data_IF_973418547550
#
_entry.id   IF_973418547550
#
_cell.length_a   1.000
_cell.length_b   1.000
_cell.length_c   1.000
_cell.angle_alpha   90.00
_cell.angle_beta   90.00
_cell.angle_gamma   90.00
#
_symmetry.space_group_name_H-M   'P 1'
#
loop_
_entity.id
_entity.type
_entity.pdbx_description
1 polymer ?
#
# COMPACT_ATOMS: atom_id res chain seq x y z
N UNK A 1 -28.19 24.89 -11.10
CA UNK A 1 -26.65 24.28 -10.46
C UNK A 1 -25.71 24.45 -11.97
N UNK A 2 -26.23 24.59 -13.28
CA UNK A 2 -25.24 24.10 -14.59
C UNK A 2 -24.92 25.68 -14.49
N UNK A 3 -25.47 26.38 -14.22
CA UNK A 3 -25.19 27.90 -14.29
C UNK A 3 -23.74 27.74 -13.23
N UNK A 4 -23.84 27.18 -12.35
CA UNK A 4 -22.84 27.99 -11.03
C UNK A 4 -21.34 27.28 -11.20
N UNK A 5 -21.44 26.40 -11.94
CA UNK A 5 -20.07 25.22 -12.21
C UNK A 5 -19.66 25.89 -13.75
N UNK A 6 -20.49 26.53 -14.51
CA UNK A 6 -19.70 27.53 -15.34
C UNK A 6 -18.82 28.65 -15.00
N UNK A 7 -19.43 29.57 -13.78
CA UNK A 7 -19.06 30.44 -13.53
C UNK A 7 -18.00 30.19 -13.01
N UNK A 8 -17.61 28.67 -12.07
CA UNK A 8 -16.86 28.43 -11.43
C UNK A 8 -15.57 28.10 -12.16
N UNK A 9 -15.64 27.42 -13.28
CA UNK A 9 -14.78 27.00 -14.26
C UNK A 9 -14.57 29.03 -14.75
N UNK A 10 -14.92 30.01 -15.42
CA UNK A 10 -14.57 31.23 -15.76
C UNK A 10 -13.64 32.19 -14.23
N UNK A 11 -14.15 31.82 -13.12
CA UNK A 11 -13.29 31.97 -12.16
C UNK A 11 -11.81 31.61 -12.00
N UNK A 12 -12.09 29.62 -11.84
CA UNK A 12 -10.51 29.30 -12.04
C UNK A 12 -9.56 29.78 -12.92
N UNK A 13 -10.45 29.92 -14.75
CA UNK A 13 -9.83 30.76 -15.68
C UNK A 13 -8.70 31.62 -15.72
N UNK A 14 -10.10 32.29 -14.57
CA UNK A 14 -9.24 33.88 -13.94
C UNK A 14 -8.01 33.88 -13.28
N UNK A 15 -8.05 32.80 -12.56
CA UNK A 15 -6.91 32.44 -11.37
C UNK A 15 -5.75 31.69 -12.02
N UNK A 16 -5.92 31.06 -12.94
CA UNK A 16 -4.97 30.12 -14.09
C UNK A 16 -4.03 30.87 -14.41
N UNK A 17 -5.19 32.00 -15.11
CA UNK A 17 -4.41 33.16 -16.06
C UNK A 17 -3.07 33.77 -15.58
N UNK A 18 -3.17 33.54 -13.92
CA UNK A 18 -2.41 34.82 -12.72
C UNK A 18 -1.52 33.81 -12.49
N UNK A 19 -1.36 32.08 -13.17
CA UNK A 19 -0.38 30.90 -12.51
C UNK A 19 -0.99 30.40 -11.64
N UNK A 20 -2.01 30.68 -10.94
CA UNK A 20 -2.36 30.17 -9.51
C UNK A 20 -2.69 28.64 -9.68
N UNK A 21 -1.51 27.61 -9.26
CA UNK A 21 -1.51 26.37 -9.41
C UNK A 21 -3.21 25.50 -8.82
N UNK A 22 -3.81 26.21 -8.07
CA UNK A 22 -4.65 25.38 -6.87
C UNK A 22 -5.98 25.54 -7.76
N UNK A 23 -6.13 27.12 -8.52
CA UNK A 23 -6.78 27.23 -10.08
C UNK A 23 -6.47 25.46 -10.94
N UNK A 24 -5.69 25.70 -11.26
CA UNK A 24 -4.79 24.86 -12.83
C UNK A 24 -5.35 23.60 -12.24
N UNK A 25 -4.97 22.86 -11.36
CA UNK A 25 -5.29 21.89 -10.62
C UNK A 25 -6.54 21.36 -10.36
N UNK A 26 -8.16 22.52 -9.74
CA UNK A 26 -9.22 22.17 -9.97
C UNK A 26 -9.74 22.32 -11.00
N UNK A 27 -9.61 23.03 -12.31
CA UNK A 27 -9.97 22.79 -13.52
C UNK A 27 -9.68 21.66 -14.24
N UNK A 28 -8.23 20.79 -14.10
CA UNK A 28 -8.13 19.82 -14.46
C UNK A 28 -9.18 18.34 -13.42
N UNK A 29 -9.21 18.50 -12.32
CA UNK A 29 -9.95 17.73 -11.72
C UNK A 29 -11.56 17.97 -12.28
N UNK A 30 -12.13 19.30 -11.99
CA UNK A 30 -13.59 19.07 -12.99
C UNK A 30 -13.68 18.92 -14.23
N UNK A 31 -12.96 18.85 -15.02
CA UNK A 31 -12.93 18.42 -16.21
C UNK A 31 -12.78 16.67 -16.41
N UNK A 32 -11.74 16.46 -15.63
CA UNK A 32 -12.09 15.27 -15.50
C UNK A 32 -12.55 14.18 -14.76
N UNK A 33 -12.90 14.44 -13.51
CA UNK A 33 -13.88 13.74 -12.91
C UNK A 33 -15.66 13.66 -13.57
N UNK A 34 -16.09 15.02 -14.24
CA UNK A 34 -17.04 15.18 -14.43
C UNK A 34 -18.03 15.58 -13.49
N UNK A 35 -17.47 15.78 -12.06
CA UNK A 35 -18.10 15.95 -11.08
C UNK A 35 -19.50 17.63 -11.33
N UNK A 36 -19.39 18.38 -12.11
CA UNK A 36 -20.24 19.36 -11.87
C UNK A 36 -20.82 19.50 -13.12
N UNK A 37 -19.70 19.10 -14.26
CA UNK A 37 -19.71 19.21 -15.63
C UNK A 37 -19.58 18.11 -16.32
N UNK A 38 -20.08 17.61 -17.65
CA UNK A 38 -19.33 16.71 -18.32
C UNK A 38 -17.71 16.24 -18.53
N UNK A 39 -17.37 15.18 -18.00
CA UNK A 39 -16.29 14.70 -18.32
C UNK A 39 -15.76 15.35 -19.99
N UNK A 40 -14.80 16.09 -19.83
CA UNK A 40 -13.79 16.51 -20.83
C UNK A 40 -12.24 15.93 -20.88
N UNK A 41 -11.96 15.05 -21.17
CA UNK A 41 -10.70 14.38 -21.52
C UNK A 41 -9.60 15.63 -21.69
N UNK A 42 -9.56 15.88 -22.84
CA UNK A 42 -8.76 17.10 -23.57
C UNK A 42 -8.68 18.07 -22.97
N UNK A 43 -10.07 18.93 -21.67
CA UNK A 43 -9.34 19.66 -21.07
C UNK A 43 -8.58 19.72 -20.10
N UNK A 44 -8.91 18.14 -19.60
CA UNK A 44 -8.34 17.99 -18.17
C UNK A 44 -7.24 17.43 -18.79
N UNK A 45 -6.57 17.09 -20.01
CA UNK A 45 -5.01 16.80 -20.03
C UNK A 45 -4.22 18.34 -20.39
N UNK A 46 -4.90 19.16 -21.24
CA UNK A 46 -4.44 20.79 -21.09
C UNK A 46 -4.02 20.95 -19.93
N UNK A 47 -4.75 21.39 -18.91
CA UNK A 47 -5.20 21.96 -17.73
C UNK A 47 -3.90 21.00 -16.58
N UNK A 48 -3.99 19.97 -17.07
CA UNK A 48 -2.85 19.06 -15.78
C UNK A 48 -1.23 19.37 -16.59
N UNK A 49 -1.66 19.10 -18.15
CA UNK A 49 0.11 19.69 -18.75
C UNK A 49 0.36 21.17 -18.32
N UNK A 50 -0.24 22.07 -18.68
CA UNK A 50 0.19 22.92 -17.69
C UNK A 50 0.16 23.49 -16.40
N UNK A 51 -0.43 22.53 -15.86
CA UNK A 51 0.20 22.74 -13.81
C UNK A 51 1.37 22.02 -14.01
N UNK A 52 1.79 21.06 -14.79
CA UNK A 52 3.16 20.01 -14.95
C UNK A 52 4.26 21.01 -15.56
N UNK A 53 4.02 21.81 -16.57
CA UNK A 53 4.99 22.73 -17.07
C UNK A 53 5.14 23.79 -15.88
N UNK A 54 4.63 24.34 -15.24
CA UNK A 54 5.07 25.19 -13.77
C UNK A 54 5.44 24.42 -12.66
N UNK A 55 5.61 23.20 -12.76
CA UNK A 55 6.36 22.11 -11.67
C UNK A 55 5.28 21.92 -10.78
N UNK A 56 3.97 21.80 -10.68
CA UNK A 56 2.84 21.52 -10.01
C UNK A 56 3.03 19.81 -10.00
N UNK A 57 3.38 19.50 -8.95
CA UNK A 57 4.39 17.87 -8.91
C UNK A 57 2.55 17.20 -8.32
N UNK A 58 1.42 17.67 -7.99
CA UNK A 58 0.35 16.85 -7.86
C UNK A 58 -0.49 16.88 -9.57
N UNK A 59 -0.47 18.19 -10.23
CA UNK A 59 -0.14 17.78 -11.89
C UNK A 59 0.58 17.12 -12.34
N UNK A 60 1.61 17.00 -12.49
CA UNK A 60 2.49 16.18 -13.41
C UNK A 60 2.22 14.39 -12.75
N UNK A 61 1.88 14.08 -11.84
CA UNK A 61 1.00 13.14 -10.95
C UNK A 61 0.01 12.28 -11.89
N UNK A 62 -1.21 13.31 -11.88
CA UNK A 62 -2.15 13.49 -12.57
C UNK A 62 -2.37 13.23 -14.26
N UNK A 63 -0.99 14.07 -14.86
CA UNK A 63 -0.88 13.48 -16.02
C UNK A 63 -0.76 12.47 -16.58
N UNK A 64 0.15 12.04 -15.56
CA UNK A 64 0.99 10.88 -15.95
C UNK A 64 0.37 9.95 -15.67
N UNK A 65 -0.78 9.77 -14.71
CA UNK A 65 -2.11 8.97 -14.83
C UNK A 65 -2.92 9.09 -15.65
N UNK A 66 -3.05 10.37 -16.34
CA UNK A 66 -4.01 10.47 -17.96
C UNK A 66 -2.89 9.61 -18.99
N UNK A 67 -1.96 9.54 -18.82
CA UNK A 67 -0.56 8.79 -19.92
C UNK A 67 -1.10 7.36 -19.66
N UNK A 68 -1.04 6.97 -18.99
CA UNK A 68 -1.54 5.75 -18.35
C UNK A 68 -2.42 4.70 -18.73
N UNK A 69 -3.85 5.80 -18.82
CA UNK A 69 -5.11 5.24 -18.83
C UNK A 69 -5.34 4.18 -20.34
N UNK A 70 -6.06 3.17 -20.34
CA UNK A 70 -5.95 2.24 -20.98
C UNK A 70 -5.07 1.71 -22.06
N UNK A 71 -4.69 1.30 -23.07
CA UNK A 71 -3.53 1.08 -23.39
C UNK A 71 -2.26 1.92 -23.87
N UNK A 72 -1.79 1.94 -23.06
CA UNK A 72 -0.56 3.21 -23.36
C UNK A 72 0.47 2.84 -24.29
N UNK A 73 0.76 3.45 -25.42
CA UNK A 73 2.12 3.18 -26.13
C UNK A 73 3.45 3.45 -25.01
N UNK A 74 4.91 2.60 -25.07
CA UNK A 74 5.99 2.23 -25.01
C UNK A 74 6.43 4.13 -24.66
N UNK A 75 5.64 5.31 -25.33
CA UNK A 75 6.32 6.23 -25.33
C UNK A 75 5.61 7.50 -24.00
N UNK A 76 4.32 6.67 -23.91
CA UNK A 76 3.69 7.36 -23.04
C UNK A 76 3.79 6.74 -21.35
N UNK A 77 4.07 5.80 -21.34
CA UNK A 77 4.50 5.00 -20.17
C UNK A 77 6.17 5.64 -19.80
N UNK A 78 6.78 5.92 -21.00
CA UNK A 78 8.12 6.75 -20.53
C UNK A 78 8.17 7.76 -19.78
N UNK A 79 7.35 9.03 -20.54
CA UNK A 79 6.42 9.84 -20.34
C UNK A 79 5.74 10.00 -19.15
N UNK A 80 5.25 9.11 -18.67
CA UNK A 80 4.45 9.27 -17.40
C UNK A 80 4.96 8.70 -16.62
N UNK A 81 6.08 7.76 -16.36
CA UNK A 81 7.78 7.70 -15.37
C UNK A 81 8.17 8.73 -15.20
N UNK A 82 8.55 9.41 -16.08
CA UNK A 82 9.46 10.87 -16.06
C UNK A 82 8.89 11.76 -15.04
N UNK A 83 7.09 11.80 -15.32
CA UNK A 83 6.24 12.88 -14.60
C UNK A 83 6.50 12.73 -13.61
N UNK A 84 6.39 11.21 -12.70
CA UNK A 84 6.33 10.78 -11.26
C UNK A 84 7.68 10.52 -10.71
N UNK A 85 8.76 10.49 -11.41
CA UNK A 85 10.18 10.50 -10.94
C UNK A 85 10.19 12.34 -10.41
N UNK A 86 9.74 13.49 -11.40
CA UNK A 86 9.80 14.64 -11.15
C UNK A 86 8.87 15.15 -9.50
N UNK A 87 7.69 14.30 -9.95
CA UNK A 87 6.81 15.11 -9.10
C UNK A 87 7.35 13.80 -7.54
N UNK A 88 7.24 13.17 -7.41
CA UNK A 88 8.85 12.33 -6.66
C UNK A 88 9.34 13.21 -5.91
N UNK A 89 10.75 13.50 -6.28
CA UNK A 89 11.35 14.73 -5.94
C UNK A 89 11.31 15.70 -5.63
N UNK A 90 9.83 16.34 -6.19
CA UNK A 90 9.06 17.64 -5.25
C UNK A 90 8.43 17.27 -3.85
N UNK A 91 8.53 16.00 -3.61
CA UNK A 91 8.12 15.70 -2.40
C UNK A 91 6.66 15.10 -2.56
N UNK A 92 6.39 14.69 -3.29
CA UNK A 92 4.98 14.41 -3.49
C UNK A 92 4.71 12.51 -4.00
N UNK A 93 4.62 12.01 -2.47
CA UNK A 93 4.98 10.66 -2.27
C UNK A 93 3.95 9.79 -2.98
N UNK A 94 2.92 10.10 -3.10
CA UNK A 94 1.81 9.07 -4.19
C UNK A 94 2.63 8.81 -5.75
N UNK A 95 3.21 9.76 -6.15
CA UNK A 95 4.02 9.63 -7.20
C UNK A 95 4.61 9.00 -7.02
N UNK A 96 5.52 8.64 -6.35
CA UNK A 96 6.99 7.94 -5.51
C UNK A 96 5.93 6.26 -5.76
N UNK A 97 5.36 5.99 -5.00
CA UNK A 97 4.36 5.33 -5.21
C UNK A 97 4.27 4.68 -6.64
N UNK A 98 3.55 5.58 -7.48
CA UNK A 98 3.60 5.11 -8.44
C UNK A 98 4.59 4.93 -9.74
N UNK A 99 5.56 5.57 -9.37
CA UNK A 99 6.93 5.45 -10.22
C UNK A 99 7.22 3.96 -9.82
N UNK A 100 7.89 3.88 -8.28
CA UNK A 100 8.45 2.17 -7.87
C UNK A 100 7.11 1.33 -8.88
N UNK A 101 5.81 1.37 -8.79
CA UNK A 101 4.99 0.42 -9.28
C UNK A 101 5.77 0.04 -10.90
N UNK A 102 5.85 1.41 -11.64
CA UNK A 102 5.97 1.19 -13.45
C UNK A 102 7.66 0.58 -13.29
N UNK A 103 8.95 1.04 -12.26
CA UNK A 103 9.98 0.54 -12.49
C UNK A 103 10.07 -1.40 -11.92
N UNK A 104 8.77 -1.69 -11.28
CA UNK A 104 9.15 -2.99 -10.62
C UNK A 104 8.23 -4.09 -11.84
N UNK A 105 7.19 -3.28 -12.44
CA UNK A 105 6.35 -3.93 -13.84
C UNK A 105 7.25 -3.63 -14.85
N UNK A 106 8.70 -3.06 -15.24
CA UNK A 106 8.75 -2.61 -16.35
C UNK A 106 7.91 -1.71 -17.45
N UNK A 107 6.72 -1.50 -16.99
CA UNK A 107 5.61 -1.00 -18.00
C UNK A 107 6.32 0.61 -18.28
N UNK A 108 7.21 0.64 -17.51
CA UNK A 108 7.66 2.25 -17.65
C UNK A 108 8.85 2.02 -18.76
N UNK A 109 9.61 1.42 -19.57
CA UNK A 109 10.35 1.21 -19.79
C UNK A 109 11.68 0.31 -19.69
N UNK A 110 12.50 0.44 -18.86
CA UNK A 110 13.33 -0.65 -18.05
C UNK A 110 13.01 -1.33 -16.74
N UNK A 111 12.92 -1.80 -16.18
CA UNK A 111 13.15 -2.84 -15.10
C UNK A 111 14.13 -1.70 -14.06
N UNK A 112 13.75 -1.25 -12.90
CA UNK A 112 14.82 -0.16 -12.52
C UNK A 112 14.48 -0.82 -10.41
N UNK A 113 14.90 -2.02 -10.23
CA UNK A 113 14.48 -2.43 -9.22
C UNK A 113 15.11 -1.74 -7.83
N UNK A 114 16.96 -1.07 -8.05
CA UNK A 114 17.58 -0.19 -7.51
C UNK A 114 16.20 1.24 -7.02
N UNK A 115 16.00 2.10 -8.13
CA UNK A 115 15.54 3.12 -7.90
C UNK A 115 13.85 2.56 -7.54
N UNK A 116 13.27 1.54 -7.65
CA UNK A 116 11.73 1.31 -7.17
C UNK A 116 12.46 1.03 -5.93
N UNK A 117 13.59 0.88 -5.03
CA UNK A 117 13.44 0.54 -3.50
C UNK A 117 13.87 1.54 -3.28
N UNK A 118 14.76 2.73 -3.73
CA UNK A 118 15.31 4.17 -3.01
C UNK A 118 14.10 4.92 -2.95
N UNK A 119 12.85 5.14 -3.57
CA UNK A 119 12.01 5.20 -4.09
C UNK A 119 10.76 4.93 -2.83
N UNK A 120 10.72 4.03 -2.38
CA UNK A 120 9.31 3.20 -1.62
C UNK A 120 10.22 3.48 -0.40
N UNK A 121 12.05 2.79 0.21
CA UNK A 121 12.01 3.29 0.99
C UNK A 121 11.94 5.08 1.60
N UNK A 122 12.44 5.83 0.67
CA UNK A 122 11.87 7.08 1.39
C UNK A 122 10.36 7.48 1.48
N UNK A 123 9.82 6.81 0.72
CA UNK A 123 8.15 6.87 1.36
C UNK A 123 8.07 6.39 2.64
N UNK A 124 8.47 5.17 3.21
CA UNK A 124 8.16 3.96 3.80
C UNK A 124 9.08 4.90 5.19
N UNK A 125 9.91 5.36 5.42
CA UNK A 125 10.53 6.50 6.13
C UNK A 125 10.38 7.72 6.78
N UNK A 126 9.85 8.34 5.36
CA UNK A 126 9.23 9.93 5.75
C UNK A 126 7.40 9.71 6.42
N UNK A 127 6.70 8.96 5.74
CA UNK A 127 4.91 8.59 5.80
C UNK A 127 4.91 7.34 6.86
N UNK A 128 5.57 6.40 6.79
CA UNK A 128 5.34 5.34 7.53
C UNK A 128 3.92 4.60 6.47
N UNK A 129 3.51 5.19 5.45
CA UNK A 129 2.94 4.45 4.35
C UNK A 129 2.81 2.71 4.37
N UNK A 130 1.61 2.07 4.76
CA UNK A 130 1.69 0.71 4.97
C UNK A 130 1.79 0.05 3.19
N UNK A 131 1.39 1.18 2.30
CA UNK A 131 1.40 0.45 0.99
C UNK A 131 2.79 0.41 0.42
N UNK A 132 3.64 1.72 0.84
CA UNK A 132 5.05 1.23 0.73
C UNK A 132 5.71 0.40 1.23
N UNK A 133 5.32 0.32 2.47
CA UNK A 133 5.75 -1.17 3.14
C UNK A 133 5.85 -1.88 2.84
N UNK A 134 4.74 -2.12 2.45
CA UNK A 134 4.26 -3.81 1.25
C UNK A 134 5.05 -3.93 0.39
N UNK A 135 5.29 -2.92 -0.44
CA UNK A 135 5.85 -3.16 -1.41
C UNK A 135 7.64 -3.22 -1.52
N UNK A 136 7.82 -2.49 -0.86
CA UNK A 136 9.25 -2.41 -0.45
C UNK A 136 9.29 -4.31 0.41
N UNK A 137 8.61 -4.58 1.21
CA UNK A 137 9.15 -6.23 1.93
C UNK A 137 8.73 -7.03 0.16
N UNK A 138 7.81 -6.95 -0.97
CA UNK A 138 7.87 -7.41 -1.90
C UNK A 138 9.56 -7.20 -2.67
N UNK A 139 10.13 -5.69 -2.79
CA UNK A 139 11.41 -5.83 -2.85
C UNK A 139 12.63 -6.66 -2.12
N UNK A 140 13.10 -6.95 -0.87
CA UNK A 140 13.39 -7.45 -0.41
C UNK A 140 12.86 -8.76 -0.41
N UNK A 141 11.88 -9.47 -0.16
CA UNK A 141 11.33 -10.88 -1.33
C UNK A 141 12.63 -11.60 -2.01
N UNK A 142 12.82 -10.36 -3.65
CA UNK A 142 13.03 -10.63 -4.76
C UNK A 142 14.42 -10.44 -4.52
N UNK A 143 15.19 -9.97 -3.48
CA UNK A 143 16.40 -9.76 -3.12
C UNK A 143 16.98 -10.84 -2.30
N UNK A 144 16.18 -12.02 -1.93
CA UNK A 144 16.72 -13.18 -0.61
C UNK A 144 16.43 -12.56 0.68
N UNK A 145 16.47 -11.46 1.25
CA UNK A 145 16.17 -10.79 2.45
C UNK A 145 15.11 -11.11 3.23
N UNK A 146 14.29 -12.42 3.43
CA UNK A 146 13.09 -12.59 3.70
C UNK A 146 12.66 -11.80 5.20
N UNK A 147 13.97 -12.10 5.91
CA UNK A 147 13.87 -11.38 7.20
C UNK A 147 13.14 -9.59 7.55
N UNK A 148 13.69 -9.50 6.27
CA UNK A 148 13.67 -7.74 6.69
C UNK A 148 11.95 -7.45 5.86
N UNK A 149 12.34 -8.08 4.34
CA UNK A 149 10.49 -8.66 4.18
C UNK A 149 9.49 -9.06 4.93
N UNK A 150 9.58 -10.12 5.74
CA UNK A 150 8.50 -10.34 7.23
C UNK A 150 8.34 -8.76 8.13
N UNK A 151 9.31 -8.36 8.37
CA UNK A 151 9.11 -7.26 9.51
C UNK A 151 8.24 -5.97 8.46
N UNK A 152 8.83 -5.92 7.40
CA UNK A 152 7.51 -4.82 6.68
C UNK A 152 6.34 -5.15 6.40
N UNK A 153 6.55 -6.48 6.04
CA UNK A 153 4.91 -6.98 5.42
C UNK A 153 4.51 -6.64 6.66
N UNK A 154 4.62 -7.63 7.78
CA UNK A 154 3.77 -7.21 9.48
C UNK A 154 3.64 -6.15 10.03
N UNK A 155 4.65 -5.27 9.58
CA UNK A 155 4.33 -3.72 10.06
C UNK A 155 3.29 -3.08 8.81
N UNK A 156 3.36 -3.52 7.66
CA UNK A 156 1.95 -2.91 6.95
C UNK A 156 0.80 -3.72 7.14
N UNK A 157 0.95 -4.98 8.08
CA UNK A 157 -0.19 -5.76 8.36
C UNK A 157 -0.92 -5.01 9.33
N UNK A 158 0.14 -4.87 10.22
CA UNK A 158 -0.44 -4.29 11.81
C UNK A 158 -0.90 -2.80 11.15
N UNK A 159 -0.78 -2.11 10.42
CA UNK A 159 -1.12 -0.62 9.96
C UNK A 159 -2.50 -1.01 9.08
N UNK A 160 -3.18 -1.73 8.89
CA UNK A 160 -4.28 -2.15 8.27
C UNK A 160 -4.44 -2.35 7.17
N UNK A 161 -3.12 -2.50 6.49
CA UNK A 161 -3.30 -2.59 4.86
C UNK A 161 -3.29 -4.17 4.22
N UNK A 162 -5.03 -3.88 3.75
CA UNK A 162 -5.55 -5.55 3.29
C UNK A 162 -4.48 -6.67 2.26
N UNK A 163 -4.07 -5.98 1.53
CA UNK A 163 -2.60 -7.26 0.69
C UNK A 163 -1.83 -7.33 1.58
N UNK A 164 -1.31 -6.91 2.82
CA UNK A 164 -0.37 -7.17 3.52
C UNK A 164 -1.03 -8.09 4.71
N UNK A 165 -2.53 -8.26 5.10
CA UNK A 165 -2.89 -8.68 5.56
C UNK A 165 -3.00 -10.17 5.65
N UNK A 166 -3.65 -9.78 3.75
CA UNK A 166 -4.14 -10.91 3.06
C UNK A 166 -2.64 -11.96 2.96
N UNK A 167 -1.47 -11.28 2.59
CA UNK A 167 -0.13 -12.22 2.73
C UNK A 167 0.33 -12.87 4.25
N UNK A 168 0.15 -11.52 5.25
CA UNK A 168 0.52 -12.79 6.68
C UNK A 168 -0.13 -13.65 6.92
N UNK A 169 -1.65 -13.58 6.45
CA UNK A 169 -2.16 -14.74 6.87
C UNK A 169 -2.30 -16.29 6.07
N UNK A 170 -1.42 -16.41 4.48
CA UNK A 170 -1.31 -17.15 3.67
C UNK A 170 0.67 -17.55 4.03
N UNK A 171 1.26 -16.38 4.43
CA UNK A 171 2.41 -17.32 4.94
C UNK A 171 2.31 -18.04 6.24
N UNK A 172 1.63 -17.88 7.24
CA UNK A 172 1.18 -18.55 8.23
C UNK A 172 1.03 -19.67 8.45
N UNK A 173 0.60 -19.86 6.81
CA UNK A 173 -0.46 -21.43 6.45
C UNK A 173 0.87 -22.11 5.48
N UNK A 174 1.91 -21.81 4.96
CA UNK A 174 2.56 -22.49 4.02
C UNK A 174 3.83 -23.31 4.84
N UNK A 175 3.93 -24.26 4.78
CA UNK A 175 5.06 -25.42 5.47
C UNK A 175 6.44 -24.99 4.89
N UNK A 176 6.55 -24.39 3.77
CA UNK A 176 7.84 -24.02 3.46
C UNK A 176 8.08 -22.07 3.50
N UNK A 177 7.15 -21.21 3.88
CA UNK A 177 7.49 -19.66 4.42
C UNK A 177 8.97 -19.78 5.54
N UNK A 178 9.26 -18.12 5.30
CA UNK A 178 9.66 -17.62 6.19
C UNK A 178 9.33 -17.57 7.60
N UNK A 179 8.37 -17.74 7.71
CA UNK A 179 7.71 -17.83 8.59
C UNK A 179 6.92 -18.84 9.57
N UNK A 180 6.71 -19.22 11.06
CA UNK A 180 6.24 -20.60 11.78
C UNK A 180 4.76 -20.24 11.32
N UNK A 181 4.45 -21.86 10.68
CA UNK A 181 2.88 -22.42 10.58
C UNK A 181 2.21 -21.62 11.59
N UNK A 182 1.02 -21.44 11.55
CA UNK A 182 -0.03 -20.42 12.66
C UNK A 182 -0.77 -20.06 12.10
N UNK A 183 -1.91 -21.29 12.34
CA UNK A 183 -3.55 -21.36 11.78
C UNK A 183 -4.16 -20.01 12.49
N UNK A 184 -3.84 -19.80 13.56
CA UNK A 184 -4.45 -19.09 14.67
C UNK A 184 -4.23 -17.41 14.26
N UNK A 185 -2.63 -16.99 13.68
CA UNK A 185 -2.75 -16.13 13.22
C UNK A 185 -3.19 -15.75 11.81
N UNK A 186 -3.24 -16.94 11.10
CA UNK A 186 -4.03 -16.74 9.71
C UNK A 186 -5.34 -16.29 10.01
N UNK A 187 -5.71 -16.85 10.67
CA UNK A 187 -7.31 -16.60 11.06
C UNK A 187 -7.53 -15.08 11.65
N UNK A 188 -6.33 -14.83 12.29
CA UNK A 188 -6.64 -13.35 12.83
C UNK A 188 -7.07 -12.31 11.45
N UNK A 189 -5.64 -12.49 10.98
CA UNK A 189 -5.72 -11.51 9.84
C UNK A 189 -6.29 -11.25 8.62
N UNK A 190 -7.19 -12.85 8.64
CA UNK A 190 -7.89 -12.98 7.55
C UNK A 190 -9.59 -12.37 8.26
N UNK A 191 -9.72 -12.67 9.50
CA UNK A 191 -10.96 -12.08 10.34
C UNK A 191 -10.57 -10.66 10.12
N UNK A 192 -9.93 -10.47 10.46
CA UNK A 192 -9.66 -8.78 10.16
C UNK A 192 -9.73 -8.03 9.18
N UNK A 193 -9.49 -8.49 7.49
CA UNK A 193 -9.36 -8.35 6.55
C UNK A 193 -11.25 -8.12 6.13
N UNK A 194 -11.75 -9.30 6.45
CA UNK A 194 -12.68 -9.30 6.21
C UNK A 194 -13.64 -8.56 6.93
N UNK A 195 -13.92 -8.08 8.42
CA UNK A 195 -14.34 -6.84 9.12
C UNK A 195 -14.11 -5.36 8.49
N UNK A 196 -13.07 -5.51 6.96
CA UNK A 196 -12.83 -4.32 6.71
C UNK A 196 -13.49 -4.70 5.13
N UNK A 197 -14.30 -5.00 4.89
CA UNK A 197 -15.19 -5.20 3.36
C UNK A 197 -14.05 -6.61 2.76
N UNK A 198 -13.14 -7.66 2.80
CA UNK A 198 -12.48 -8.38 2.16
C UNK A 198 -13.70 -9.28 1.86
N UNK A 199 -14.45 -9.69 1.35
CA UNK A 199 -15.09 -11.32 0.98
C UNK A 199 -14.64 -12.28 0.94
N UNK A 200 -13.54 -11.81 0.53
CA UNK A 200 -12.39 -13.37 0.34
C UNK A 200 -11.79 -13.58 1.52
N UNK A 201 -11.66 -12.96 2.32
CA UNK A 201 -10.87 -12.98 3.56
C UNK A 201 -11.90 -13.41 4.68
N UNK A 202 -12.75 -13.21 3.98
CA UNK A 202 -14.16 -13.46 5.34
C UNK A 202 -14.74 -14.28 4.85
N UNK A 203 -14.63 -15.19 3.80
CA UNK A 203 -14.61 -16.49 3.31
C UNK A 203 -13.63 -17.40 3.76
N UNK A 204 -12.52 -17.12 3.56
CA UNK A 204 -10.82 -17.88 4.37
C UNK A 204 -11.11 -17.95 5.69
N UNK A 205 -11.48 -16.82 6.51
CA UNK A 205 -11.52 -17.24 7.48
C UNK A 205 -12.28 -18.84 8.42
N UNK A 206 -13.76 -18.04 7.52
CA UNK A 206 -14.81 -18.61 7.61
C UNK A 206 -14.56 -20.34 7.63
N UNK A 207 -14.12 -20.69 7.06
CA UNK A 207 -13.71 -21.98 5.99
C UNK A 207 -12.46 -22.14 7.16
N UNK A 208 -11.13 -21.52 6.97
CA UNK A 208 -10.58 -22.21 8.57
C UNK A 208 -11.07 -22.25 9.62
N UNK A 209 -12.01 -21.94 10.18
CA UNK A 209 -12.85 -22.00 11.72
C UNK A 209 -13.45 -23.17 10.99
N UNK A 210 -14.44 -23.41 9.77
CA UNK A 210 -15.38 -24.55 10.22
C UNK A 210 -14.96 -25.37 8.83
N UNK A 211 -14.18 -25.14 8.24
CA UNK A 211 -14.04 -26.12 6.83
C UNK A 211 -13.53 -27.77 7.16
N UNK A 212 -12.63 -27.68 8.21
CA UNK A 212 -12.43 -28.91 9.07
C UNK A 212 -12.90 -29.54 9.96
N UNK A 213 -13.88 -30.31 9.84
CA UNK A 213 -14.90 -30.94 11.53
C UNK A 213 -14.13 -30.39 12.25
N UNK A 214 -15.00 -30.18 12.82
CA UNK A 214 -14.69 -29.38 14.87
C UNK A 214 -13.40 -29.87 15.61
N UNK A 215 -13.09 -31.32 14.88
CA UNK A 215 -12.19 -32.18 15.52
C UNK A 215 -10.75 -31.55 15.48
N UNK A 216 -10.52 -30.57 14.04
CA UNK A 216 -9.42 -30.22 13.96
C UNK A 216 -9.12 -28.59 14.50
N UNK A 217 -10.16 -27.75 15.03
CA UNK A 217 -10.07 -26.72 15.72
C UNK A 217 -10.10 -26.91 17.52
N UNK A 218 -10.71 -28.01 17.94
CA UNK A 218 -10.54 -28.70 19.09
C UNK A 218 -9.29 -29.34 19.83
N UNK A 219 -8.25 -29.82 18.72
CA UNK A 219 -6.87 -30.51 18.28
C UNK A 219 -6.15 -29.54 18.27
N UNK A 220 -7.08 -28.32 17.68
CA UNK A 220 -5.59 -26.41 17.76
C UNK A 220 -5.96 -25.94 18.71
N UNK A 221 -7.02 -25.59 19.00
CA UNK A 221 -7.29 -24.83 20.59
C UNK A 221 -6.67 -25.56 21.91
N UNK A 222 -6.59 -27.32 22.08
CA UNK A 222 -6.12 -28.11 23.07
C UNK A 222 -3.98 -27.76 22.99
N UNK A 223 -3.84 -27.92 21.18
CA UNK A 223 -2.22 -27.55 21.08
C UNK A 223 -1.58 -26.06 21.61
N UNK A 224 -2.78 -25.05 20.80
CA UNK A 224 -2.37 -23.47 21.47
C UNK A 224 -2.84 -23.12 22.90
N UNK A 225 -3.38 -23.98 23.61
CA UNK A 225 -3.91 -23.59 25.12
C UNK A 225 -2.52 -24.45 26.12
N UNK A 226 -1.92 -25.62 25.55
CA UNK A 226 -0.98 -26.86 25.94
C UNK A 226 0.54 -25.58 25.76
N UNK A 227 -0.05 -25.06 24.49
CA UNK A 227 1.51 -24.33 24.70
C UNK A 227 1.71 -22.84 25.21
N UNK A 228 0.42 -22.10 25.44
CA UNK A 228 0.44 -21.04 26.51
C UNK A 228 0.10 -21.63 27.78
N UNK A 229 -0.23 -22.95 28.38
CA UNK A 229 0.43 -22.91 29.72
C UNK A 229 1.81 -23.50 30.05
N UNK A 230 2.42 -24.23 29.04
CA UNK A 230 3.75 -24.37 29.19
C UNK A 230 4.53 -23.29 29.37
N UNK A 231 4.55 -22.16 27.90
CA UNK A 231 5.01 -20.21 28.34
C UNK A 231 5.08 -20.26 29.41
N UNK A 232 3.73 -20.15 30.26
CA UNK A 232 3.45 -19.59 31.31
C UNK A 232 3.92 -20.21 32.48
N UNK A 233 4.25 -21.37 32.14
CA UNK A 233 4.87 -22.25 33.06
C UNK A 233 6.47 -22.07 33.53
N UNK A 234 6.93 -22.47 32.23
CA UNK A 234 8.47 -21.46 31.84
C UNK A 234 8.67 -20.10 32.68
N UNK A 235 7.74 -18.90 32.39
CA UNK A 235 7.84 -17.84 32.78
C UNK A 235 8.08 -17.90 34.09
N UNK A 236 7.27 -19.02 35.29
CA UNK A 236 7.16 -18.64 36.24
C UNK A 236 8.28 -19.87 36.92
N UNK A 237 8.73 -20.26 36.05
CA UNK A 237 10.08 -20.92 36.72
C UNK A 237 11.19 -19.69 36.48
N UNK A 238 11.18 -19.14 35.69
CA UNK A 238 12.00 -18.16 35.50
C UNK A 238 11.89 -17.31 36.72
N UNK A 239 11.07 -16.77 36.79
CA UNK A 239 10.75 -15.46 37.69
C UNK A 239 10.94 -16.12 39.48
N UNK A 240 10.76 -17.30 39.14
CA UNK A 240 11.21 -18.24 40.91
C UNK A 240 12.79 -18.27 41.45
N UNK A 241 13.52 -18.82 39.90
CA UNK A 241 15.07 -18.89 39.63
C UNK A 241 15.59 -17.31 40.23
N UNK A 242 14.94 -16.10 39.25
CA UNK A 242 15.49 -14.62 39.90
C UNK A 242 15.40 -13.99 40.78
N UNK A 243 13.71 -14.69 41.58
CA UNK A 243 13.65 -14.30 42.99
C UNK A 243 14.77 -15.17 43.91
N UNK A 244 14.88 -15.99 43.99
CA UNK A 244 15.91 -16.84 45.02
C UNK A 244 17.24 -16.42 44.68
N UNK A 245 17.87 -16.29 43.41
CA UNK A 245 18.94 -15.54 43.31
C UNK A 245 19.19 -14.21 43.74
N UNK A 246 17.98 -13.40 43.98
CA UNK A 246 18.12 -12.34 44.85
C UNK A 246 18.12 -12.06 45.62
N UNK A 247 17.50 -13.38 46.79
CA UNK A 247 17.48 -13.53 47.81
C UNK A 247 18.44 -14.37 48.84
N UNK A 248 19.39 -14.89 47.75
CA UNK A 248 20.39 -15.43 48.03
C UNK A 248 21.87 -14.40 48.43
N UNK A 249 21.40 -13.67 47.84
CA UNK A 249 22.69 -12.14 47.08
C UNK A 249 22.91 -11.15 48.64
#
# INVERSE_FOLDING_TARGET
>A
MPQDAAKAVEWFEKAASRKDLGAVMELGIMFRDGKYLPPDREKAFHWFEKGAEWKDPYSMAALADMLLEGTPSAEQAARALALYREAAAAGYFPAALKAAELLQNGKGGELDADEAYRLLRRVADATGDPKAMYMLAQVYYTRGDEAQGDSLMKASAQAAYLPAMNRMARLHLLPDSSLPWNPVLSYYYWNQAGEMGDEKAASAAFWLLWGGSGIFLLAIFIIVWRFQRFAARRLAEQQKQERQASDDA
#
